data_IF_875289714021
#
_entry.id   IF_875289714021
#
_cell.length_a   1.000
_cell.length_b   1.000
_cell.length_c   1.000
_cell.angle_alpha   90.00
_cell.angle_beta   90.00
_cell.angle_gamma   90.00
#
_symmetry.space_group_name_H-M   'P 1'
#
loop_
_entity.id
_entity.type
_entity.pdbx_description
1 polymer ?
#
# COMPACT_ATOMS: atom_id res chain seq x y z
N UNK A 1 6.34 12.04 -7.43
CA UNK A 1 7.02 11.17 -6.11
C UNK A 1 6.73 9.99 -6.10
N UNK A 2 7.01 9.24 -5.11
CA UNK A 2 6.98 7.61 -4.51
C UNK A 2 5.91 7.77 -3.30
N UNK A 3 5.21 6.88 -3.37
CA UNK A 3 4.63 6.65 -2.02
C UNK A 3 5.12 6.03 -1.10
N UNK A 4 4.50 5.42 0.05
CA UNK A 4 4.99 4.48 1.29
C UNK A 4 4.91 3.27 0.60
N UNK A 5 3.40 3.18 0.28
CA UNK A 5 3.19 1.94 -0.58
C UNK A 5 4.12 1.38 -1.43
N UNK A 6 4.39 2.14 -2.34
CA UNK A 6 5.42 2.38 -3.02
C UNK A 6 6.90 1.59 -2.84
N UNK A 7 7.21 1.96 -1.75
CA UNK A 7 8.67 2.12 -1.22
C UNK A 7 8.44 0.90 -0.45
N UNK A 8 7.54 0.22 0.06
CA UNK A 8 7.05 -0.61 1.16
C UNK A 8 7.19 -2.32 -0.56
N UNK A 9 6.44 -1.72 -1.27
CA UNK A 9 6.69 -2.88 -2.70
C UNK A 9 8.28 -2.96 -2.99
N UNK A 10 8.96 -2.16 -2.82
CA UNK A 10 10.07 -1.90 -3.44
C UNK A 10 10.72 -2.38 -2.29
N UNK A 11 11.09 -2.32 -1.17
CA UNK A 11 11.73 -3.13 0.10
C UNK A 11 11.53 -4.47 -0.37
N UNK A 12 10.44 -5.11 0.07
CA UNK A 12 10.11 -6.08 -0.21
C UNK A 12 10.08 -6.73 -1.66
N UNK A 13 10.80 -6.35 -2.52
CA UNK A 13 10.40 -7.22 -3.61
C UNK A 13 9.53 -7.83 -4.07
N UNK A 14 8.13 -7.17 -4.00
CA UNK A 14 7.03 -7.45 -4.20
C UNK A 14 6.12 -7.45 -5.42
N UNK A 15 6.03 -8.27 -5.83
CA UNK A 15 5.37 -8.65 -7.69
C UNK A 15 4.12 -8.16 -7.65
N UNK A 16 3.78 -7.02 -8.11
CA UNK A 16 2.75 -5.87 -8.13
C UNK A 16 1.53 -6.72 -9.24
N UNK A 17 2.22 -7.06 -10.21
CA UNK A 17 0.73 -8.53 -10.77
C UNK A 17 0.27 -9.28 -10.39
N UNK A 18 1.22 -9.81 -9.53
CA UNK A 18 0.50 -10.97 -8.87
C UNK A 18 -0.50 -10.63 -6.91
N UNK A 19 -0.39 -9.12 -6.91
CA UNK A 19 -1.16 -8.36 -5.89
C UNK A 19 -2.05 -7.92 -6.67
N UNK A 20 -2.44 -7.55 -7.82
CA UNK A 20 -3.67 -7.42 -8.61
C UNK A 20 -4.35 -8.08 -9.06
N UNK A 21 -3.58 -9.18 -8.83
CA UNK A 21 -4.31 -10.45 -9.07
C UNK A 21 -5.02 -11.35 -8.15
N UNK A 22 -4.47 -11.20 -6.88
CA UNK A 22 -5.05 -11.53 -5.63
C UNK A 22 -5.84 -10.48 -4.74
N UNK A 23 -5.78 -9.31 -4.69
CA UNK A 23 -6.08 -8.54 -3.61
C UNK A 23 -7.62 -7.76 -4.54
N UNK A 24 -7.90 -8.16 -6.12
CA UNK A 24 -8.91 -7.72 -6.98
C UNK A 24 -8.90 -6.11 -7.25
N UNK A 25 -7.57 -5.63 -7.07
CA UNK A 25 -7.52 -4.44 -8.03
C UNK A 25 -6.78 -4.67 -9.30
N UNK A 26 -7.17 -3.60 -9.94
CA UNK A 26 -6.67 -3.14 -11.04
C UNK A 26 -4.89 -2.94 -10.97
N UNK A 27 -4.17 -3.32 -11.76
CA UNK A 27 -2.60 -3.40 -12.10
C UNK A 27 -2.56 -1.47 -12.10
N UNK A 28 -3.64 -0.71 -13.25
CA UNK A 28 -3.27 0.96 -13.12
C UNK A 28 -3.54 0.99 -11.96
N UNK A 29 -4.55 0.74 -11.10
CA UNK A 29 -4.78 0.87 -9.41
C UNK A 29 -3.59 1.20 -8.95
N UNK A 30 -3.21 -0.23 -8.46
CA UNK A 30 -1.70 -0.26 -8.11
C UNK A 30 -0.10 0.81 -8.11
N UNK A 31 -0.38 0.29 -9.92
CA UNK A 31 0.18 1.63 -10.38
C UNK A 31 0.48 3.61 -9.91
N UNK A 32 -0.78 3.64 -9.80
CA UNK A 32 -1.28 5.06 -9.21
C UNK A 32 -1.31 5.17 -8.25
N UNK A 33 -1.63 3.93 -7.09
CA UNK A 33 -1.46 3.58 -5.51
C UNK A 33 0.05 4.17 -5.18
N UNK A 34 1.23 3.83 -5.73
CA UNK A 34 1.91 3.55 -5.70
C UNK A 34 3.41 4.69 -5.83
N UNK A 35 2.71 4.93 -6.90
CA UNK A 35 4.00 6.13 -7.73
C UNK A 35 2.91 7.86 -7.61
N UNK A 36 1.35 7.99 -7.29
CA UNK A 36 0.78 9.44 -7.50
C UNK A 36 0.71 9.32 -6.07
N UNK A 37 1.22 10.72 -5.63
CA UNK A 37 0.99 11.19 -3.65
C UNK A 37 -0.09 11.92 -3.53
N UNK A 38 -0.94 12.41 -4.94
CA UNK A 38 -2.09 12.64 -4.38
C UNK A 38 -3.48 11.44 -4.86
N UNK A 39 -2.54 10.51 -4.99
CA UNK A 39 -3.77 8.97 -4.81
C UNK A 39 -4.10 8.68 -3.35
N UNK A 40 -5.35 8.49 -3.40
CA UNK A 40 -5.90 8.29 -1.82
C UNK A 40 -5.49 6.55 -1.39
N UNK A 41 -5.03 5.97 -1.00
CA UNK A 41 -4.80 4.45 -0.35
C UNK A 41 -6.62 4.75 0.40
N UNK A 42 -7.37 3.91 0.10
CA UNK A 42 -8.41 3.37 0.89
C UNK A 42 -8.43 2.11 2.06
N UNK A 43 -8.74 2.25 3.16
CA UNK A 43 -8.65 1.33 4.02
C UNK A 43 -9.13 -0.29 3.27
N UNK A 44 -10.12 -0.61 3.34
CA UNK A 44 -10.33 -1.54 2.11
C UNK A 44 -9.49 -2.26 0.62
N UNK A 45 -8.63 -1.40 0.53
CA UNK A 45 -7.79 -1.55 -0.26
C UNK A 45 -6.66 -2.04 -0.32
N UNK A 46 -6.27 -1.24 0.93
CA UNK A 46 -4.73 -1.54 1.82
C UNK A 46 -5.03 -2.82 2.46
N UNK A 47 -6.28 -3.84 3.24
CA UNK A 47 -6.37 -4.49 3.59
C UNK A 47 -6.55 -5.76 2.69
N UNK A 48 -6.96 -5.69 1.30
CA UNK A 48 -7.21 -6.99 0.45
C UNK A 48 -5.64 -6.45 -0.19
N UNK A 49 -4.72 -5.60 0.05
CA UNK A 49 -3.29 -5.36 -0.76
C UNK A 49 -2.10 -6.56 -0.14
N UNK A 50 -2.51 -6.05 1.79
CA UNK A 50 -1.63 -6.33 2.56
C UNK A 50 -2.33 -8.16 2.36
N UNK A 51 -3.25 -8.49 2.74
CA UNK A 51 -4.10 -10.10 2.45
C UNK A 51 -3.12 -10.92 1.26
N UNK A 52 -3.16 -9.84 -0.26
CA UNK A 52 -2.72 -10.32 -1.52
C UNK A 52 -1.02 -10.77 -1.38
N UNK A 53 -0.52 -10.03 -0.49
CA UNK A 53 0.85 -10.11 -0.22
C UNK A 53 0.87 -11.34 1.16
N UNK A 54 0.15 -11.88 1.79
CA UNK A 54 0.46 -12.58 2.75
C UNK A 54 1.23 -11.83 3.88
N UNK A 55 0.74 -10.10 4.10
CA UNK A 55 0.81 -9.76 5.44
C UNK A 55 -0.11 -9.21 5.87
N UNK A 56 0.15 -8.80 7.45
CA UNK A 56 -0.30 -8.64 8.41
C UNK A 56 -1.03 -7.02 8.08
N UNK A 57 -2.28 -6.51 7.63
CA UNK A 57 -3.05 -5.70 7.55
C UNK A 57 -2.29 -4.17 8.63
N UNK A 58 -2.12 -4.73 9.64
CA UNK A 58 -2.06 -3.73 10.80
C UNK A 58 0.16 -3.55 10.20
N UNK A 59 0.75 -4.68 9.75
CA UNK A 59 2.24 -3.86 9.75
C UNK A 59 1.67 -3.19 8.34
N UNK A 60 1.36 -3.00 7.26
CA UNK A 60 0.98 -1.97 6.22
C UNK A 60 0.56 -1.54 6.65
N UNK A 61 -0.23 -0.99 7.34
CA UNK A 61 -1.17 0.07 8.08
C UNK A 61 0.43 0.99 8.72
N UNK A 62 0.96 0.56 9.78
CA UNK A 62 2.14 1.16 10.54
C UNK A 62 3.38 1.44 9.34
N UNK A 63 3.29 0.84 8.51
CA UNK A 63 4.72 1.45 7.08
C UNK A 63 4.19 2.33 6.64
N UNK A 64 2.78 2.53 6.40
CA UNK A 64 2.58 3.96 5.43
C UNK A 64 2.17 5.16 6.59
N UNK A 65 1.60 4.87 7.68
CA UNK A 65 1.31 5.84 8.40
C UNK A 65 1.82 5.73 10.01
N UNK A 66 3.13 5.32 9.97
CA UNK A 66 3.62 5.32 11.70
C UNK A 66 4.36 6.48 11.79
N UNK A 67 4.78 7.65 10.90
CA UNK A 67 5.31 8.73 11.42
C UNK A 67 3.89 9.90 11.20
N UNK A 68 2.51 9.56 11.21
CA UNK A 68 1.81 10.43 11.56
C UNK A 68 1.87 10.88 12.82
N UNK A 69 2.00 11.90 13.05
CA UNK A 69 1.71 12.75 14.69
C UNK A 69 0.45 13.30 14.42
N UNK A 70 -0.22 12.78 15.45
CA UNK A 70 -1.64 13.74 15.96
C UNK A 70 -0.81 15.13 16.63
N UNK A 71 -1.20 16.38 15.68
CA UNK A 71 -1.09 17.36 16.56
C UNK A 71 -1.49 17.82 17.54
N UNK A 72 -1.73 17.33 18.61
CA UNK A 72 -2.47 16.84 19.67
C UNK A 72 -1.37 16.38 20.97
N UNK A 73 -0.70 17.14 21.49
CA UNK A 73 0.31 16.87 22.29
C UNK A 73 1.42 16.15 22.56
#
# INVERSE_FOLDING_TARGET
>A
MKTKLGDYFDKKSINKADVARKSKLSSPRLTELSNNSSAKLRADELYLIALAMDVSPCELLEFVCGDLKNDKG
#
